data_IF_279166430062
#
_entry.id   IF_279166430062
#
_cell.length_a   1.000
_cell.length_b   1.000
_cell.length_c   1.000
_cell.angle_alpha   90.00
_cell.angle_beta   90.00
_cell.angle_gamma   90.00
#
_symmetry.space_group_name_H-M   'P 1'
#
loop_
_entity.id
_entity.type
_entity.pdbx_description
1 polymer ?
#
# COMPACT_ATOMS: atom_id res chain seq x y z
N UNK A 1 6.37 -13.16 -0.45
CA UNK A 1 5.90 -14.40 -0.97
C UNK A 1 5.72 -14.73 0.65
N UNK A 2 4.82 -15.46 1.17
CA UNK A 2 4.12 -15.78 2.67
C UNK A 2 5.00 -17.23 2.69
N UNK A 3 5.42 -17.55 3.77
CA UNK A 3 6.15 -18.53 3.94
C UNK A 3 5.13 -19.81 4.45
N UNK A 4 4.69 -21.27 4.01
CA UNK A 4 3.91 -22.18 3.99
C UNK A 4 3.27 -22.16 5.13
N UNK A 5 4.01 -22.45 6.20
CA UNK A 5 3.99 -22.65 7.51
C UNK A 5 3.53 -21.59 8.23
N UNK A 6 3.82 -20.67 7.83
CA UNK A 6 3.09 -19.46 8.39
C UNK A 6 1.60 -19.12 7.96
N UNK A 7 1.38 -19.95 6.98
CA UNK A 7 -0.28 -19.66 6.13
C UNK A 7 -1.11 -20.55 6.73
N UNK A 8 -0.71 -22.07 6.97
CA UNK A 8 -1.32 -22.79 7.87
C UNK A 8 -1.34 -22.74 9.12
N UNK A 9 -0.45 -22.08 9.83
CA UNK A 9 -1.08 -21.42 11.00
C UNK A 9 -2.15 -20.54 10.95
N UNK A 10 -2.21 -19.29 10.36
CA UNK A 10 -3.17 -18.61 10.12
C UNK A 10 -4.48 -19.45 9.93
N UNK A 11 -4.60 -20.16 9.03
CA UNK A 11 -5.75 -21.70 8.87
C UNK A 11 -6.34 -22.26 9.52
N UNK A 12 -5.23 -22.49 11.00
CA UNK A 12 -5.30 -23.00 11.98
C UNK A 12 -6.25 -22.65 12.63
N UNK A 13 -5.26 -21.49 13.08
CA UNK A 13 -6.38 -20.48 13.61
C UNK A 13 -7.67 -19.89 13.78
N UNK A 14 -8.21 -19.71 12.41
CA UNK A 14 -9.20 -19.36 11.84
C UNK A 14 -10.42 -20.48 12.07
N UNK A 15 -10.10 -21.63 11.40
CA UNK A 15 -10.25 -22.69 12.05
C UNK A 15 -10.60 -23.33 12.98
N UNK A 16 -9.83 -22.81 14.52
CA UNK A 16 -10.30 -23.00 15.40
C UNK A 16 -11.28 -22.15 16.18
N UNK A 17 -11.27 -20.96 15.42
CA UNK A 17 -12.67 -19.45 15.69
C UNK A 17 -13.55 -19.40 15.05
N UNK A 18 -13.71 -21.06 14.17
CA UNK A 18 -14.93 -21.48 13.55
C UNK A 18 -15.46 -20.68 12.23
N UNK A 19 -13.85 -19.60 12.20
CA UNK A 19 -14.13 -19.11 10.75
C UNK A 19 -13.17 -19.51 9.42
N UNK A 20 -14.19 -19.58 8.67
CA UNK A 20 -14.15 -20.58 6.94
C UNK A 20 -13.93 -19.36 6.14
N UNK A 21 -12.30 -19.15 5.90
CA UNK A 21 -12.53 -17.60 4.96
C UNK A 21 -12.60 -18.51 3.81
N UNK A 22 -13.11 -17.58 2.96
CA UNK A 22 -13.13 -18.09 1.18
C UNK A 22 -11.79 -17.89 0.26
N UNK A 23 -11.19 -16.90 1.02
CA UNK A 23 -9.94 -15.91 0.65
C UNK A 23 -9.03 -15.09 1.65
N UNK A 24 -7.99 -15.44 1.26
CA UNK A 24 -7.18 -14.39 1.69
C UNK A 24 -5.96 -14.01 1.44
N UNK A 25 -5.46 -12.52 1.36
CA UNK A 25 -4.87 -12.01 0.51
C UNK A 25 -4.26 -10.86 1.52
N UNK A 26 -2.78 -10.47 0.67
CA UNK A 26 -2.20 -9.26 1.78
C UNK A 26 -2.90 -7.79 1.75
N UNK A 27 -3.21 -7.59 3.13
CA UNK A 27 -3.68 -6.32 3.02
C UNK A 27 -3.38 -4.88 1.96
N UNK A 28 -2.24 -4.75 1.25
CA UNK A 28 -2.00 -3.93 0.44
C UNK A 28 -3.29 -4.28 -0.92
N UNK A 29 -3.73 -4.56 -0.63
CA UNK A 29 -4.86 -5.08 -1.93
C UNK A 29 -6.42 -4.87 -1.39
N UNK A 30 -6.34 -4.34 0.03
CA UNK A 30 -8.18 -3.82 0.45
C UNK A 30 -7.74 -2.07 0.26
N UNK A 31 -6.29 -1.66 -0.22
CA UNK A 31 -6.47 -0.64 -0.76
C UNK A 31 -6.95 -0.55 -1.98
N UNK A 32 -7.31 0.89 -2.92
CA UNK A 32 -7.62 1.41 -3.96
C UNK A 32 -7.10 1.40 -4.48
N UNK A 33 -6.95 1.19 -6.01
CA UNK A 33 -6.23 1.22 -6.79
C UNK A 33 -6.35 2.58 -7.84
N UNK A 34 -5.76 3.19 -7.44
CA UNK A 34 -5.69 5.01 -8.39
C UNK A 34 -4.70 4.55 -9.46
N UNK A 35 -5.23 5.08 -10.63
CA UNK A 35 -4.17 5.49 -11.92
C UNK A 35 -2.91 6.22 -11.68
N UNK A 36 -1.62 5.92 -11.55
CA UNK A 36 -0.56 7.05 -11.47
C UNK A 36 -0.21 7.85 -10.37
N UNK A 37 -1.03 6.97 -9.31
CA UNK A 37 -1.02 7.29 -7.89
C UNK A 37 -0.64 5.80 -7.28
N UNK A 38 -0.18 6.43 -5.92
CA UNK A 38 0.20 5.06 -4.63
C UNK A 38 -0.88 5.82 -3.48
N UNK A 39 -1.03 5.14 -3.18
CA UNK A 39 -2.03 4.92 -1.60
C UNK A 39 -1.34 4.51 -0.78
N UNK A 40 -1.31 5.09 0.22
CA UNK A 40 -1.01 4.97 1.77
C UNK A 40 -1.92 4.64 2.62
N UNK A 41 -2.08 3.78 3.49
CA UNK A 41 -2.72 3.84 4.51
C UNK A 41 -1.74 3.41 6.31
N UNK A 42 -1.94 4.06 6.95
CA UNK A 42 -1.09 4.55 7.72
C UNK A 42 -1.45 4.23 9.38
N UNK A 43 -1.71 3.33 10.16
CA UNK A 43 -2.12 3.07 11.28
C UNK A 43 -1.28 2.59 12.22
N UNK A 44 -1.52 3.20 13.59
CA UNK A 44 -0.51 2.68 14.59
C UNK A 44 1.53 3.05 14.24
N UNK A 45 2.01 1.82 14.55
CA UNK A 45 3.44 1.50 14.28
C UNK A 45 3.54 1.03 12.80
N UNK A 46 2.25 1.07 11.44
CA UNK A 46 2.19 0.10 10.63
C UNK A 46 1.89 1.13 8.96
N UNK A 47 2.50 1.03 8.46
CA UNK A 47 2.23 1.74 6.99
C UNK A 47 2.05 0.60 5.92
N UNK A 48 0.91 0.50 5.37
CA UNK A 48 0.69 -0.31 3.93
C UNK A 48 0.34 0.48 2.47
N UNK A 49 1.20 0.74 1.79
CA UNK A 49 1.46 1.23 0.51
C UNK A 49 0.94 0.46 -0.98
N UNK A 50 0.27 1.15 -1.57
CA UNK A 50 -0.36 0.04 -2.75
C UNK A 50 0.30 1.03 -4.05
N UNK A 51 1.11 0.03 -4.61
CA UNK A 51 2.04 1.20 -5.63
C UNK A 51 1.31 0.63 -6.99
N UNK A 52 0.21 0.09 -7.54
CA UNK A 52 -0.17 -0.66 -8.65
C UNK A 52 -1.12 -1.47 -8.60
N UNK A 53 -1.66 -2.41 -9.82
CA UNK A 53 -2.94 -3.29 -9.77
C UNK A 53 -2.12 -4.92 -8.75
N UNK A 54 -0.91 -5.01 -8.84
CA UNK A 54 -0.77 -6.24 -8.14
C UNK A 54 0.76 -5.88 -7.07
N UNK A 55 1.08 -4.79 -7.31
CA UNK A 55 1.95 -4.22 -6.32
C UNK A 55 1.95 -3.49 -5.32
N UNK A 56 2.73 -3.69 -4.02
CA UNK A 56 2.75 -2.92 -3.01
C UNK A 56 3.32 -3.16 -1.67
N UNK A 57 3.45 -2.71 -0.53
CA UNK A 57 4.41 -2.72 0.60
C UNK A 57 3.45 -2.40 1.94
N UNK A 58 4.02 -3.49 2.91
CA UNK A 58 3.75 -3.03 4.02
C UNK A 58 5.00 -2.59 5.19
N UNK A 59 5.19 -1.65 6.08
CA UNK A 59 6.67 -1.36 6.52
C UNK A 59 6.48 -0.69 7.94
N UNK A 60 7.06 -0.67 8.73
CA UNK A 60 7.12 -0.04 10.05
C UNK A 60 6.84 1.39 9.91
N UNK A 61 6.53 2.51 10.17
CA UNK A 61 6.18 3.64 10.12
C UNK A 61 7.24 4.18 10.17
N UNK A 62 8.37 4.00 11.15
CA UNK A 62 10.12 4.50 11.22
C UNK A 62 10.56 4.47 10.08
N UNK A 63 10.19 3.46 9.33
CA UNK A 63 10.84 3.34 8.30
C UNK A 63 9.95 3.57 6.39
N UNK A 64 8.94 4.09 6.73
CA UNK A 64 8.28 4.35 5.39
C UNK A 64 8.98 5.54 4.73
N UNK A 65 9.50 6.85 5.19
CA UNK A 65 9.88 7.25 4.43
C UNK A 65 10.98 6.75 3.80
N UNK A 66 12.72 6.80 4.38
CA UNK A 66 13.78 5.72 3.51
C UNK A 66 13.09 4.68 2.70
N UNK A 67 11.97 3.90 2.93
CA UNK A 67 11.63 3.28 1.93
C UNK A 67 11.31 3.32 0.38
N UNK A 68 9.71 4.28 0.81
CA UNK A 68 9.29 5.13 -0.04
C UNK A 68 9.53 6.25 -1.31
N UNK A 69 11.55 6.82 -0.78
CA UNK A 69 12.38 7.38 -1.61
C UNK A 69 13.09 6.43 -2.35
N UNK A 70 13.09 4.82 -1.38
CA UNK A 70 14.09 4.52 -2.24
C UNK A 70 13.03 3.48 -3.27
N UNK A 71 11.75 3.24 -3.57
CA UNK A 71 10.69 2.96 -3.86
C UNK A 71 10.12 3.53 -5.20
N UNK A 72 10.38 5.33 -5.22
CA UNK A 72 9.82 6.21 -6.07
C UNK A 72 11.18 6.64 -7.10
N UNK A 73 12.58 6.52 -6.35
CA UNK A 73 13.70 6.35 -7.56
C UNK A 73 13.99 5.35 -8.32
N UNK A 74 13.30 4.00 -7.71
CA UNK A 74 13.40 2.56 -8.34
C UNK A 74 12.68 3.00 -9.74
N UNK A 75 10.79 3.38 -9.66
CA UNK A 75 10.15 3.49 -10.14
C UNK A 75 10.08 4.79 -11.61
N UNK A 76 11.01 5.37 -11.14
CA UNK A 76 11.31 6.69 -12.25
C UNK A 76 12.46 6.03 -12.77
N UNK A 77 12.77 4.90 -12.63
CA UNK A 77 13.84 4.00 -13.71
C UNK A 77 12.71 3.09 -14.69
N UNK A 78 11.89 3.09 -14.43
CA UNK A 78 10.88 2.32 -15.24
C UNK A 78 9.71 3.31 -16.01
N UNK A 79 10.11 4.66 -16.15
CA UNK A 79 9.17 5.29 -17.06
C UNK A 79 8.81 5.06 -18.27
N UNK A 80 7.96 4.39 -18.74
CA UNK A 80 7.79 4.47 -20.72
C UNK A 80 7.68 5.95 -21.18
N UNK A 81 8.71 5.79 -22.51
CA UNK A 81 9.29 7.27 -22.50
C UNK A 81 7.86 8.07 -22.61
N UNK A 82 7.99 8.88 -22.28
CA UNK A 82 7.49 10.53 -22.59
C UNK A 82 6.70 10.56 -23.42
N UNK A 83 5.12 10.40 -23.64
CA UNK A 83 4.64 11.28 -24.50
C UNK A 83 4.22 13.01 -23.97
N UNK A 84 5.08 13.60 -24.65
CA UNK A 84 4.94 15.67 -24.57
C UNK A 84 3.36 15.89 -25.01
N UNK A 85 2.28 15.58 -23.67
CA UNK A 85 1.62 16.81 -23.67
C UNK A 85 1.44 17.41 -22.64
N UNK A 86 2.23 18.99 -23.48
CA UNK A 86 1.95 20.36 -22.79
C UNK A 86 0.61 20.70 -22.12
N UNK A 87 0.43 20.17 -20.92
CA UNK A 87 -0.66 21.57 -20.17
C UNK A 87 0.10 20.98 -19.05
N UNK A 88 0.66 22.20 -18.19
CA UNK A 88 0.99 22.33 -17.03
C UNK A 88 -0.11 22.48 -16.15
N UNK A 89 -0.16 20.88 -15.78
CA UNK A 89 -1.12 21.16 -14.21
C UNK A 89 -0.04 20.83 -13.10
N UNK A 90 -0.20 21.97 -11.84
CA UNK A 90 0.39 22.44 -10.39
C UNK A 90 0.11 20.93 -10.22
N UNK A 91 1.09 19.86 -9.51
CA UNK A 91 0.47 18.98 -8.49
C UNK A 91 -0.51 20.11 -7.61
N UNK A 92 -1.59 20.17 -7.25
CA UNK A 92 -1.85 20.47 -6.08
C UNK A 92 -2.08 19.35 -5.38
N UNK A 93 -1.41 18.79 -4.19
CA UNK A 93 -1.27 18.47 -2.86
C UNK A 93 -2.70 19.03 -2.03
N UNK A 94 -3.68 17.91 -2.19
CA UNK A 94 -4.66 18.44 -1.09
C UNK A 94 -3.98 16.97 -0.31
N UNK A 95 -3.31 16.94 0.85
CA UNK A 95 -3.28 16.50 2.21
C UNK A 95 -4.91 16.15 2.71
N UNK A 96 -5.89 15.87 2.44
CA UNK A 96 -7.25 15.43 3.16
C UNK A 96 -6.26 14.98 5.00
N UNK A 97 -6.07 15.41 5.62
CA UNK A 97 -5.84 15.47 6.65
C UNK A 97 -7.72 15.66 7.20
N UNK A 98 -8.08 14.04 7.38
CA UNK A 98 -9.29 13.51 8.48
C UNK A 98 -9.33 14.13 9.43
N UNK A 99 -9.93 15.21 10.18
CA UNK A 99 -9.41 15.97 11.24
C UNK A 99 -10.32 14.96 12.46
N UNK A 100 -9.48 14.16 13.17
CA UNK A 100 -10.25 13.50 14.19
C UNK A 100 -10.26 14.26 15.20
N UNK A 101 -11.68 15.43 15.75
CA UNK A 101 -11.57 16.27 16.83
C UNK A 101 -11.86 15.51 17.89
N UNK A 102 -11.06 14.73 18.53
CA UNK A 102 -10.87 14.53 19.96
C UNK A 102 -11.47 15.58 21.06
N UNK A 103 -12.40 15.43 22.09
CA UNK A 103 -12.88 16.21 23.18
C UNK A 103 -12.23 15.78 24.36
#
# INVERSE_FOLDING_TARGET
MVRQTVMQQWINWLQQAQIMPERLFPAVFALEVLPQEWHAYIENEMAVVRTGIVSGFAVDTLNLMPLLLTELQQATLHIPQKSLSTNVIKPSWSCRLWRLQLK
#
